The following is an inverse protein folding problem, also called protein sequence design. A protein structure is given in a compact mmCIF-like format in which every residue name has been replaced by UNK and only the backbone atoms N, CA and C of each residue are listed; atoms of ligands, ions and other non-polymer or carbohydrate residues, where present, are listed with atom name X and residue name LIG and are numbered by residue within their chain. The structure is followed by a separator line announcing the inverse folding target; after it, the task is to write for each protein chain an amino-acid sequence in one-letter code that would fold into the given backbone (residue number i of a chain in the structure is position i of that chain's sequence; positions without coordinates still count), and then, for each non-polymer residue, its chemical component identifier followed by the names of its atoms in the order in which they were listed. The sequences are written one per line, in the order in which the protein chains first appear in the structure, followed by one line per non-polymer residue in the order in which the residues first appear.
data_IF_030855845035
#
_entry.id   IF_030855845035
#
_cell.length_a   1.000
_cell.length_b   1.000
_cell.length_c   1.000
_cell.angle_alpha   90.00
_cell.angle_beta   90.00
_cell.angle_gamma   90.00
#
_symmetry.space_group_name_H-M   'P 1'
#
loop_
_entity.id
_entity.type
_entity.pdbx_description
1 polymer ?
#
# COMPACT_ATOMS: atom_id res chain seq x y z
N UNK A 1 -2.62 -26.33 -2.81
CA UNK A 1 -2.61 -28.32 -1.96
C UNK A 1 -3.31 -29.12 -2.66
N UNK A 2 -2.73 -30.27 -2.56
CA UNK A 2 -4.21 -31.06 -3.83
C UNK A 2 -4.43 -31.83 -2.53
N UNK A 3 -5.78 -32.26 -2.78
CA UNK A 3 -6.34 -33.06 -1.62
C UNK A 3 -6.62 -34.34 -2.40
N UNK A 4 -6.56 -35.55 -1.94
CA UNK A 4 -6.48 -37.03 -2.50
C UNK A 4 -7.02 -37.70 -1.78
N UNK A 5 -8.14 -38.63 -2.02
CA UNK A 5 -8.91 -39.57 -1.68
C UNK A 5 -8.03 -41.29 -2.22
N UNK A 6 -7.97 -42.04 -1.38
CA UNK A 6 -7.68 -43.56 -1.48
C UNK A 6 -8.40 -43.91 -1.88
N UNK A 7 -9.39 -44.92 -2.86
CA UNK A 7 -10.09 -45.99 -3.42
C UNK A 7 -10.09 -47.66 -2.74
N UNK A 8 -10.49 -48.14 -1.65
CA UNK A 8 -10.18 -49.29 -1.61
C UNK A 8 -10.60 -50.56 -2.47
N UNK A 9 -11.55 -49.96 -3.56
CA UNK A 9 -12.11 -50.79 -4.44
C UNK A 9 -11.26 -50.75 -5.51
N UNK A 10 -11.18 -49.27 -6.26
CA UNK A 10 -9.99 -49.20 -6.91
C UNK A 10 -8.45 -49.42 -7.00
N UNK A 11 -8.04 -49.43 -5.99
CA UNK A 11 -6.82 -48.94 -5.73
C UNK A 11 -5.91 -48.27 -6.49
N UNK A 12 -6.95 -47.10 -6.29
CA UNK A 12 -6.39 -46.01 -7.08
C UNK A 12 -6.56 -44.52 -6.22
N UNK A 13 -5.90 -43.50 -6.32
CA UNK A 13 -5.52 -42.36 -5.71
C UNK A 13 -6.26 -41.15 -6.50
N UNK A 14 -7.84 -40.89 -6.21
CA UNK A 14 -8.24 -39.50 -7.04
C UNK A 14 -7.89 -37.96 -6.92
N UNK A 15 -7.88 -37.50 -7.24
CA UNK A 15 -8.06 -36.07 -6.77
C UNK A 15 -9.20 -35.71 -6.15
N UNK A 16 -9.40 -35.46 -5.04
CA UNK A 16 -10.68 -34.67 -4.55
C UNK A 16 -10.68 -33.36 -4.71
N UNK A 17 -9.68 -32.49 -4.44
CA UNK A 17 -9.79 -31.21 -4.45
C UNK A 17 -8.61 -30.52 -4.53
N UNK A 18 -9.03 -29.12 -4.49
CA UNK A 18 -7.27 -28.73 -5.18
C UNK A 18 -7.70 -26.72 -4.71
N UNK A 19 -6.60 -26.60 -3.03
CA UNK A 19 -6.91 -25.81 -2.32
C UNK A 19 -5.92 -24.88 -2.75
N UNK A 20 -6.48 -23.56 -2.74
CA UNK A 20 -4.87 -22.10 -3.03
C UNK A 20 -4.27 -22.13 -2.02
N UNK A 21 -3.08 -21.81 -1.88
CA UNK A 21 -1.81 -21.65 -1.03
C UNK A 21 -2.67 -20.71 0.30
N UNK A 22 -2.48 -21.15 1.23
CA UNK A 22 -2.73 -20.44 2.49
C UNK A 22 -2.13 -20.91 3.45
N UNK A 23 -2.56 -19.85 5.16
CA UNK A 23 -1.80 -20.39 5.95
C UNK A 23 -3.47 -20.61 7.35
N UNK A 24 -2.80 -22.02 7.58
CA UNK A 24 -4.05 -22.80 8.59
C UNK A 24 -3.84 -22.72 9.86
N UNK A 25 -3.86 -22.66 10.61
CA UNK A 25 -3.80 -22.47 12.14
C UNK A 25 -4.94 -22.94 13.03
N UNK A 26 -4.98 -24.36 13.68
CA UNK A 26 -5.35 -24.66 15.17
C UNK A 26 -5.28 -23.27 15.93
N UNK A 27 -6.49 -23.04 16.45
CA UNK A 27 -6.13 -21.80 17.47
C UNK A 27 -6.38 -22.40 18.84
N UNK A 28 -5.41 -22.23 19.22
CA UNK A 28 -5.22 -22.96 21.12
C UNK A 28 -6.63 -22.35 21.59
N UNK A 29 -6.55 -23.40 22.58
CA UNK A 29 -7.91 -23.12 23.43
C UNK A 29 -7.13 -22.53 24.87
N UNK A 30 -6.78 -22.13 25.15
CA UNK A 30 -6.30 -21.69 26.57
C UNK A 30 -7.53 -21.10 27.60
N UNK A 31 -7.57 -21.87 28.83
CA UNK A 31 -8.70 -21.84 29.82
C UNK A 31 -9.72 -21.81 29.58
N UNK A 32 -10.01 -22.84 28.27
CA UNK A 32 -11.47 -23.10 27.48
C UNK A 32 -12.12 -21.81 27.04
N UNK A 33 -11.33 -20.99 26.51
CA UNK A 33 -11.74 -20.13 26.47
C UNK A 33 -12.64 -20.07 24.88
N UNK A 34 -12.37 -20.65 23.74
CA UNK A 34 -13.68 -21.07 22.73
C UNK A 34 -14.31 -21.47 23.13
N UNK A 35 -14.70 -22.44 24.64
CA UNK A 35 -15.88 -23.28 25.36
C UNK A 35 -16.78 -22.13 25.56
N UNK A 36 -16.57 -21.62 26.82
CA UNK A 36 -17.10 -20.23 26.85
C UNK A 36 -17.48 -19.81 26.06
N UNK A 37 -16.54 -19.17 25.27
CA UNK A 37 -17.35 -17.69 24.00
C UNK A 37 -18.00 -18.53 23.20
N UNK A 38 -18.85 -20.26 22.90
CA UNK A 38 -19.24 -19.98 21.51
C UNK A 38 -20.33 -21.54 22.13
N UNK A 39 -19.26 -21.94 23.49
CA UNK A 39 -20.41 -23.80 23.61
C UNK A 39 -21.19 -23.60 25.05
N UNK A 40 -20.54 -22.40 26.01
CA UNK A 40 -21.40 -22.73 27.04
C UNK A 40 -22.29 -21.45 27.09
N UNK A 41 -22.58 -20.56 25.92
CA UNK A 41 -23.68 -19.71 25.30
C UNK A 41 -24.73 -20.70 24.23
N UNK A 42 -24.65 -21.68 24.37
CA UNK A 42 -26.04 -22.71 24.16
C UNK A 42 -26.76 -21.83 24.93
N UNK A 43 -28.30 -21.63 23.81
CA UNK A 43 -29.56 -21.25 24.82
C UNK A 43 -29.73 -19.33 25.12
N UNK A 44 -28.31 -19.18 25.35
CA UNK A 44 -28.14 -17.83 25.44
C UNK A 44 -28.57 -16.37 24.82
N UNK A 45 -28.93 -15.28 25.43
CA UNK A 45 -29.09 -14.40 24.52
C UNK A 45 -28.47 -13.94 23.61
N UNK A 46 -26.92 -14.12 23.96
CA UNK A 46 -25.46 -13.47 23.06
C UNK A 46 -25.55 -14.27 21.57
N UNK A 47 -26.08 -15.88 21.52
CA UNK A 47 -25.90 -16.66 19.98
C UNK A 47 -27.49 -16.95 19.49
N UNK A 48 -28.47 -16.07 20.47
CA UNK A 48 -29.94 -15.95 20.16
C UNK A 48 -30.07 -15.21 18.57
N UNK A 49 -29.43 -14.26 17.97
CA UNK A 49 -29.69 -13.88 16.86
C UNK A 49 -28.24 -12.73 16.32
N UNK A 50 -28.28 -12.27 15.31
CA UNK A 50 -27.16 -11.54 14.86
C UNK A 50 -26.20 -10.30 15.66
N UNK A 51 -27.19 -9.53 15.81
CA UNK A 51 -26.55 -8.52 16.65
C UNK A 51 -26.40 -8.82 17.72
N UNK A 52 -26.52 -9.60 18.61
CA UNK A 52 -26.31 -9.86 20.11
C UNK A 52 -24.79 -10.81 19.66
N UNK A 53 -24.95 -11.78 18.82
CA UNK A 53 -23.54 -11.98 18.35
C UNK A 53 -22.58 -11.36 18.15
N UNK A 54 -22.65 -10.33 17.53
CA UNK A 54 -21.42 -9.46 17.06
C UNK A 54 -21.28 -8.34 18.05
N UNK A 55 -22.22 -8.68 19.35
CA UNK A 55 -21.69 -7.41 20.33
C UNK A 55 -20.97 -8.32 21.42
N UNK A 56 -20.85 -9.78 21.68
CA UNK A 56 -20.64 -10.76 22.56
C UNK A 56 -18.92 -11.00 21.73
N UNK A 57 -19.23 -11.38 20.44
CA UNK A 57 -17.48 -11.76 19.24
C UNK A 57 -17.19 -10.91 18.39
N UNK A 58 -16.68 -9.85 18.84
CA UNK A 58 -16.43 -8.45 18.23
C UNK A 58 -15.19 -8.65 17.11
N UNK A 59 -15.17 -10.37 16.99
CA UNK A 59 -13.66 -10.35 15.39
C UNK A 59 -12.82 -10.73 16.31
N UNK A 60 -11.38 -11.07 15.64
CA UNK A 60 -10.15 -11.41 16.30
C UNK A 60 -9.22 -10.42 15.88
N UNK A 61 -8.35 -10.42 17.24
CA UNK A 61 -7.26 -9.44 16.80
C UNK A 61 -5.97 -10.08 16.51
N UNK A 62 -4.90 -10.06 15.53
CA UNK A 62 -4.17 -10.82 14.94
C UNK A 62 -2.69 -10.21 15.55
N UNK A 63 -1.80 -10.35 16.31
CA UNK A 63 -1.00 -9.78 16.43
C UNK A 63 0.57 -10.85 16.35
N UNK A 64 1.33 -10.53 15.62
CA UNK A 64 2.79 -10.85 14.90
C UNK A 64 3.61 -10.71 16.53
N UNK A 65 4.34 -12.02 17.16
CA UNK A 65 5.39 -11.31 18.18
C UNK A 65 6.50 -11.56 17.23
N UNK A 66 7.45 -11.23 17.86
CA UNK A 66 8.80 -11.31 17.16
C UNK A 66 9.62 -12.46 18.12
N UNK A 67 9.86 -13.73 16.82
CA UNK A 67 10.34 -14.73 17.02
C UNK A 67 12.53 -14.13 17.70
N UNK A 68 12.82 -13.23 16.39
CA UNK A 68 14.22 -13.23 16.34
C UNK A 68 14.28 -11.03 16.82
N UNK A 69 15.36 -10.74 16.03
CA UNK A 69 15.52 -9.61 15.08
C UNK A 69 14.72 -9.35 13.93
N UNK A 70 14.99 -9.98 12.91
CA UNK A 70 14.87 -9.92 11.86
C UNK A 70 13.48 -10.26 11.55
N UNK A 71 12.63 -9.79 11.80
CA UNK A 71 11.06 -9.57 11.41
C UNK A 71 10.37 -10.02 9.90
N UNK A 72 9.62 -10.82 9.43
CA UNK A 72 8.92 -10.60 8.13
C UNK A 72 7.61 -9.81 7.75
N UNK A 73 7.53 -8.99 6.97
CA UNK A 73 6.20 -8.38 6.84
C UNK A 73 5.51 -9.16 5.51
N UNK A 74 3.90 -9.29 5.83
CA UNK A 74 3.03 -10.27 4.79
C UNK A 74 2.01 -9.83 4.99
N UNK A 75 1.69 -9.20 3.64
CA UNK A 75 0.20 -8.65 3.19
C UNK A 75 -0.58 -9.92 2.92
N UNK A 76 -1.32 -10.33 3.92
CA UNK A 76 -2.37 -11.19 3.96
C UNK A 76 -4.02 -10.36 3.39
N UNK A 77 -4.30 -11.57 2.39
CA UNK A 77 -6.06 -11.08 1.80
C UNK A 77 -6.96 -11.24 2.63
N UNK A 78 -6.90 -11.00 4.10
CA UNK A 78 -7.68 -11.43 4.77
C UNK A 78 -9.06 -11.27 4.33
N UNK A 79 -9.78 -10.50 3.35
CA UNK A 79 -10.89 -9.63 3.24
C UNK A 79 -11.94 -10.40 2.61
N UNK A 80 -11.02 -11.59 1.82
CA UNK A 80 -12.12 -12.26 0.36
C UNK A 80 -11.91 -14.01 0.62
N UNK A 81 -10.64 -13.98 1.14
CA UNK A 81 -10.77 -15.55 1.36
C UNK A 81 -10.19 -16.17 2.48
N UNK A 82 -10.38 -15.46 3.78
CA UNK A 82 -9.99 -16.18 5.58
C UNK A 82 -11.15 -16.30 6.08
N UNK A 83 -11.00 -17.18 7.02
CA UNK A 83 -12.38 -17.63 7.89
C UNK A 83 -12.21 -18.64 8.66
N UNK A 84 -12.93 -18.36 10.03
CA UNK A 84 -12.81 -19.06 11.03
C UNK A 84 -13.99 -20.02 11.04
N UNK A 85 -13.45 -21.32 10.94
CA UNK A 85 -13.76 -22.65 11.24
C UNK A 85 -13.93 -23.24 12.26
N UNK A 86 -15.49 -23.20 13.07
CA UNK A 86 -15.83 -24.16 13.92
C UNK A 86 -16.45 -25.57 13.96
N UNK A 87 -15.65 -26.45 14.21
CA UNK A 87 -15.96 -27.57 14.16
C UNK A 87 -16.66 -27.87 15.93
N UNK A 88 -17.48 -28.44 15.87
CA UNK A 88 -18.23 -29.03 16.87
C UNK A 88 -18.90 -30.69 16.53
N UNK A 89 -20.07 -30.78 17.77
CA UNK A 89 -20.46 -32.38 17.86
C UNK A 89 -21.61 -31.73 18.82
N UNK A 90 -22.75 -31.68 18.12
CA UNK A 90 -24.03 -31.68 18.65
C UNK A 90 -25.27 -32.90 18.90
N UNK A 91 -25.81 -32.65 19.72
CA UNK A 91 -26.87 -34.06 20.60
C UNK A 91 -28.22 -33.83 20.02
N UNK A 92 -29.05 -34.45 19.69
CA UNK A 92 -30.42 -34.32 19.00
C UNK A 92 -30.95 -35.94 19.77
N UNK A 93 -32.05 -35.33 20.69
CA UNK A 93 -33.11 -36.12 20.92
C UNK A 93 -33.82 -36.26 20.44
N UNK A 94 -34.27 -37.92 20.13
CA UNK A 94 -35.78 -37.90 18.84
C UNK A 94 -36.37 -38.75 19.63
N UNK A 95 -37.76 -37.96 20.37
CA UNK A 95 -38.79 -38.89 20.70
C UNK A 95 -39.89 -40.02 20.25
N UNK A 96 -40.04 -40.95 20.21
CA UNK A 96 -40.56 -41.60 19.22
C UNK A 96 -42.09 -41.31 19.23
N UNK A 97 -43.30 -41.17 18.07
CA UNK A 97 -44.51 -40.42 18.16
C UNK A 97 -45.19 -41.61 19.30
N UNK A 98 -44.74 -42.74 19.28
CA UNK A 98 -45.50 -44.43 20.09
C UNK A 98 -45.06 -44.19 21.52
N UNK A 99 -44.05 -42.97 21.95
CA UNK A 99 -44.07 -43.52 23.37
C UNK A 99 -42.75 -44.40 24.05
N UNK A 100 -42.27 -44.74 22.50
CA UNK A 100 -41.16 -45.30 23.31
C UNK A 100 -39.84 -44.68 24.21
N UNK A 101 -39.00 -44.90 24.53
CA UNK A 101 -37.73 -44.19 25.40
C UNK A 101 -36.42 -43.65 24.05
N UNK A 102 -36.38 -41.98 24.36
CA UNK A 102 -35.91 -41.79 23.64
C UNK A 102 -34.35 -41.76 23.43
N UNK A 103 -34.25 -41.75 22.05
CA UNK A 103 -32.97 -41.75 21.34
C UNK A 103 -32.15 -40.60 21.07
N UNK A 104 -30.95 -40.55 21.86
CA UNK A 104 -29.81 -39.57 21.58
C UNK A 104 -29.04 -39.43 20.48
N UNK A 105 -28.70 -39.44 19.41
CA UNK A 105 -28.18 -39.36 18.09
C UNK A 105 -27.42 -37.70 18.25
N UNK A 106 -25.77 -38.84 18.37
CA UNK A 106 -24.57 -37.45 18.02
C UNK A 106 -23.91 -36.65 16.73
N UNK A 107 -24.17 -35.73 16.30
CA UNK A 107 -23.50 -35.70 14.60
C UNK A 107 -22.40 -34.55 14.80
N UNK A 108 -21.83 -34.71 13.90
CA UNK A 108 -20.71 -33.76 13.34
C UNK A 108 -20.87 -32.82 13.14
N UNK A 109 -21.05 -31.50 13.30
CA UNK A 109 -21.28 -29.91 12.85
C UNK A 109 -20.23 -28.76 12.62
N UNK A 110 -20.18 -28.40 11.50
CA UNK A 110 -18.92 -27.06 11.04
C UNK A 110 -19.69 -25.75 10.64
N UNK A 111 -19.45 -24.63 11.60
CA UNK A 111 -19.86 -23.74 11.11
C UNK A 111 -18.53 -22.62 10.80
N UNK A 112 -18.90 -21.96 9.62
CA UNK A 112 -17.64 -21.00 9.15
C UNK A 112 -18.39 -19.70 8.77
N UNK A 113 -17.15 -19.00 9.41
CA UNK A 113 -17.64 -17.61 9.80
C UNK A 113 -16.41 -16.86 8.99
N UNK A 114 -16.54 -16.33 7.60
CA UNK A 114 -16.44 -15.09 6.87
C UNK A 114 -15.84 -14.14 7.64
N UNK A 115 -14.54 -13.48 6.96
CA UNK A 115 -14.32 -12.14 7.73
C UNK A 115 -14.97 -11.33 6.59
N UNK A 116 -15.97 -10.60 7.71
CA UNK A 116 -16.71 -9.25 6.69
C UNK A 116 -17.03 -8.36 7.60
N UNK A 117 -16.87 -6.92 7.15
CA UNK A 117 -17.08 -6.21 7.85
C UNK A 117 -15.63 -5.22 8.30
N UNK A 118 -15.67 -4.35 9.35
CA UNK A 118 -14.32 -3.64 9.48
C UNK A 118 -12.97 -4.54 9.47
N UNK A 119 -12.53 -4.20 8.41
CA UNK A 119 -10.59 -4.54 8.47
C UNK A 119 -10.10 -3.26 9.07
N UNK A 120 -9.15 -3.62 10.14
CA UNK A 120 -8.31 -3.01 10.53
C UNK A 120 -6.89 -3.07 10.97
N UNK A 121 -6.09 -2.66 10.06
CA UNK A 121 -4.87 -2.62 9.94
C UNK A 121 -4.28 -2.13 11.21
N UNK A 122 -3.34 -2.30 12.39
CA UNK A 122 -2.57 -1.31 13.02
C UNK A 122 -0.81 -1.86 12.82
N UNK A 123 -0.25 -0.35 12.18
CA UNK A 123 0.96 -0.48 12.09
C UNK A 123 1.89 0.31 13.07
N UNK A 124 2.39 -0.12 14.08
CA UNK A 124 3.65 0.21 14.83
C UNK A 124 5.12 0.72 14.25
N UNK A 125 5.37 1.97 13.67
CA UNK A 125 6.32 2.23 13.42
C UNK A 125 7.59 2.90 14.19
N UNK A 126 8.83 2.49 14.43
CA UNK A 126 9.62 3.12 14.85
C UNK A 126 10.11 4.25 14.08
N UNK A 127 9.95 5.24 14.26
CA UNK A 127 10.06 6.05 13.26
C UNK A 127 11.84 6.53 13.53
N UNK A 128 12.52 7.25 13.07
CA UNK A 128 13.91 8.19 12.90
C UNK A 128 12.80 9.43 13.36
N UNK A 129 13.52 10.35 14.49
CA UNK A 129 13.03 11.74 14.45
C UNK A 129 13.72 12.01 12.93
N UNK A 130 12.74 12.71 12.31
CA UNK A 130 12.51 13.20 10.64
C UNK A 130 12.48 14.59 11.28
N UNK A 131 13.18 15.75 10.78
CA UNK A 131 13.33 17.07 11.04
C UNK A 131 12.08 17.89 10.08
N UNK A 132 11.34 18.63 10.94
CA UNK A 132 10.16 19.57 9.99
C UNK A 132 11.18 19.59 8.59
N UNK A 133 10.38 19.86 7.37
CA UNK A 133 10.90 20.52 6.27
C UNK A 133 10.63 22.31 6.04
N UNK A 134 12.14 22.69 5.87
CA UNK A 134 12.11 23.99 5.46
C UNK A 134 11.42 24.33 4.10
N UNK A 135 10.63 24.59 4.21
CA UNK A 135 9.30 25.63 3.11
C UNK A 135 10.01 26.37 2.26
N UNK A 136 10.92 27.06 2.55
CA UNK A 136 11.45 28.52 2.09
C UNK A 136 12.52 28.42 1.43
N UNK A 137 13.83 27.71 2.11
CA UNK A 137 15.21 27.19 1.68
C UNK A 137 14.83 25.71 0.95
N UNK A 138 14.53 24.57 1.15
CA UNK A 138 14.14 23.97 1.06
C UNK A 138 15.47 22.76 1.85
N UNK A 139 15.04 21.43 1.91
CA UNK A 139 15.43 20.51 2.78
C UNK A 139 16.84 19.67 2.27
N UNK A 140 17.98 19.84 3.15
CA UNK A 140 19.22 18.74 2.49
C UNK A 140 18.62 17.43 2.23
N UNK A 141 17.71 16.66 2.59
CA UNK A 141 17.27 15.18 2.59
C UNK A 141 15.90 15.17 2.62
N UNK A 142 15.01 14.32 1.63
CA UNK A 142 13.89 14.51 1.31
C UNK A 142 13.64 12.58 1.51
N UNK A 143 12.83 12.56 2.66
CA UNK A 143 12.70 10.85 3.24
C UNK A 143 11.04 10.47 3.23
N UNK A 144 11.29 9.63 2.47
CA UNK A 144 9.99 8.81 2.03
C UNK A 144 9.67 7.46 2.27
N UNK A 145 8.82 7.30 3.01
CA UNK A 145 8.96 5.81 3.71
C UNK A 145 6.99 5.42 3.05
N UNK A 146 6.50 4.18 3.24
CA UNK A 146 5.25 3.87 2.54
C UNK A 146 4.71 3.21 4.18
N UNK A 147 3.48 3.02 3.89
CA UNK A 147 2.70 2.97 5.17
C UNK A 147 2.52 4.24 6.18
N UNK A 148 2.76 4.52 7.39
CA UNK A 148 2.71 5.41 8.32
C UNK A 148 3.67 6.13 8.01
N UNK A 149 4.80 6.34 6.85
CA UNK A 149 6.11 7.10 6.64
C UNK A 149 5.66 8.13 5.99
N UNK A 150 6.55 9.31 5.51
CA UNK A 150 6.80 10.34 5.18
C UNK A 150 6.12 10.31 3.52
N UNK A 151 6.40 11.84 2.95
CA UNK A 151 6.20 11.97 1.69
C UNK A 151 7.09 13.42 1.72
N UNK A 152 7.68 13.66 0.73
CA UNK A 152 7.92 14.62 -0.05
C UNK A 152 7.18 15.58 -1.31
N UNK A 153 7.06 17.07 -0.42
CA UNK A 153 6.21 18.18 -1.39
C UNK A 153 7.35 18.75 -2.51
N UNK A 154 6.96 19.09 -3.43
CA UNK A 154 7.70 19.58 -4.72
C UNK A 154 7.20 20.46 -4.75
N UNK A 155 7.90 21.98 -4.70
CA UNK A 155 7.41 23.18 -5.13
C UNK A 155 8.09 23.77 -6.56
N UNK A 156 7.55 23.80 -8.14
CA UNK A 156 8.19 24.16 -9.39
C UNK A 156 8.13 25.53 -9.06
N UNK A 157 9.46 26.24 -9.18
CA UNK A 157 9.85 27.62 -9.76
C UNK A 157 9.15 28.44 -8.33
N UNK A 158 9.75 27.66 -7.07
CA UNK A 158 9.30 28.48 -5.83
C UNK A 158 7.93 29.00 -5.84
N UNK A 159 6.88 28.43 -6.51
CA UNK A 159 5.36 29.48 -6.83
C UNK A 159 4.98 29.48 -5.29
N UNK A 160 3.83 30.94 -4.96
CA UNK A 160 3.49 30.99 -4.05
C UNK A 160 2.15 30.20 -3.82
N UNK A 161 0.91 30.20 -3.26
CA UNK A 161 -0.05 29.82 -2.51
C UNK A 161 -0.80 29.83 -4.34
N UNK A 162 -1.07 30.89 -5.10
CA UNK A 162 -1.82 30.37 -6.44
C UNK A 162 -0.71 30.50 -7.60
N UNK A 163 0.27 29.73 -7.08
CA UNK A 163 1.30 28.95 -8.12
C UNK A 163 2.49 30.23 -8.73
N UNK A 164 2.50 31.40 -8.37
CA UNK A 164 2.74 32.23 -8.93
C UNK A 164 4.01 32.73 -8.29
N UNK A 165 5.20 32.95 -9.65
CA UNK A 165 6.83 33.23 -9.04
C UNK A 165 7.44 34.05 -10.22
N UNK A 166 8.26 34.48 -9.65
CA UNK A 166 9.05 35.58 -10.84
C UNK A 166 10.27 34.47 -11.58
N UNK A 167 10.48 33.80 -10.83
CA UNK A 167 11.12 32.46 -11.67
C UNK A 167 10.05 31.97 -12.75
N UNK A 168 8.64 31.91 -12.72
CA UNK A 168 7.91 31.15 -13.35
C UNK A 168 7.95 32.11 -14.72
N UNK A 169 7.75 33.65 -14.09
CA UNK A 169 6.82 34.67 -14.93
C UNK A 169 8.45 35.09 -16.24
N UNK A 170 9.70 35.00 -15.66
CA UNK A 170 10.70 34.95 -16.69
C UNK A 170 10.70 33.92 -17.75
N UNK A 171 10.40 32.58 -16.70
CA UNK A 171 10.82 30.93 -17.61
C UNK A 171 9.90 31.08 -18.98
N UNK A 172 8.06 31.71 -18.57
CA UNK A 172 6.82 31.79 -19.03
C UNK A 172 7.48 32.84 -20.24
N UNK A 173 8.26 34.04 -20.20
CA UNK A 173 8.53 34.98 -20.98
C UNK A 173 9.57 34.68 -21.93
N UNK A 174 10.86 33.59 -21.98
CA UNK A 174 11.14 32.92 -23.14
C UNK A 174 10.77 32.36 -23.97
N UNK A 175 9.16 32.06 -24.33
CA UNK A 175 8.95 31.45 -25.54
C UNK A 175 8.90 30.33 -25.82
N UNK A 176 9.81 29.27 -24.76
CA UNK A 176 10.57 28.11 -25.35
C UNK A 176 9.32 27.49 -26.14
N UNK A 177 9.46 26.40 -26.61
CA UNK A 177 8.98 24.69 -27.20
C UNK A 177 9.69 24.00 -26.43
N UNK A 178 8.97 23.18 -25.24
CA UNK A 178 9.53 22.47 -24.65
C UNK A 178 9.07 21.01 -25.48
N UNK A 179 10.56 20.51 -25.21
CA UNK A 179 10.77 18.70 -26.09
C UNK A 179 10.48 17.80 -25.14
N UNK A 180 11.28 18.12 -23.33
CA UNK A 180 11.31 17.20 -23.08
C UNK A 180 11.02 18.17 -21.39
N UNK A 181 10.98 17.36 -20.35
CA UNK A 181 10.92 17.74 -18.96
C UNK A 181 11.35 16.60 -18.05
N UNK A 182 12.43 16.72 -17.33
CA UNK A 182 12.60 15.54 -16.31
C UNK A 182 12.84 15.80 -15.05
N UNK A 183 12.54 15.62 -13.74
CA UNK A 183 12.98 16.17 -12.37
C UNK A 183 14.05 14.78 -12.02
N UNK A 184 15.21 14.28 -11.48
CA UNK A 184 16.10 13.65 -11.29
C UNK A 184 16.58 13.62 -9.42
N UNK A 185 16.00 12.81 -8.90
CA UNK A 185 16.46 12.78 -7.51
C UNK A 185 17.55 11.45 -7.06
N UNK A 186 18.18 12.18 -6.93
CA UNK A 186 19.59 11.07 -6.48
C UNK A 186 19.34 10.43 -5.33
N UNK A 187 19.93 9.15 -4.84
CA UNK A 187 19.70 8.64 -3.01
C UNK A 187 20.83 8.29 -3.01
N UNK A 188 21.01 8.95 -1.38
CA UNK A 188 21.54 8.88 -0.40
C UNK A 188 21.66 7.94 0.50
N UNK A 189 22.82 7.20 -0.42
CA UNK A 189 22.90 6.00 0.52
C UNK A 189 23.45 5.86 1.37
N UNK A 190 23.40 6.99 2.91
CA UNK A 190 24.81 7.08 3.24
C UNK A 190 23.29 7.09 4.54
N UNK A 191 21.99 6.83 3.91
CA UNK A 191 21.00 7.28 5.30
C UNK A 191 19.69 6.53 5.00
N UNK A 192 19.77 5.20 3.55
CA UNK A 192 19.09 4.56 3.15
C UNK A 192 19.27 3.00 4.07
N UNK A 193 18.01 2.81 4.86
CA UNK A 193 18.09 1.54 5.87
C UNK A 193 17.16 0.46 5.09
N UNK A 194 17.74 -0.84 4.35
CA UNK A 194 17.18 -1.55 4.48
C UNK A 194 16.78 -1.78 2.78
N UNK A 195 15.99 -2.54 2.10
CA UNK A 195 15.24 -2.33 0.64
C UNK A 195 14.97 -0.92 0.10
N UNK A 196 15.03 -0.61 -1.04
CA UNK A 196 14.40 0.66 -1.57
C UNK A 196 13.45 0.04 -2.28
N UNK A 197 12.27 1.25 -2.37
CA UNK A 197 11.48 0.83 -3.37
C UNK A 197 11.69 1.11 -4.82
N UNK A 198 11.22 0.20 -5.43
CA UNK A 198 11.60 0.30 -7.20
C UNK A 198 11.21 1.67 -7.94
N UNK A 199 10.19 2.09 -7.68
CA UNK A 199 9.55 2.70 -7.72
C UNK A 199 8.87 4.10 -6.68
N UNK A 200 9.25 5.57 -7.43
CA UNK A 200 8.67 6.78 -6.72
C UNK A 200 7.14 6.94 -7.32
N UNK A 201 6.64 7.85 -7.08
CA UNK A 201 5.28 8.78 -7.59
C UNK A 201 5.18 10.05 -7.37
N UNK A 202 4.58 10.72 -8.41
CA UNK A 202 4.28 12.52 -8.45
C UNK A 202 2.83 12.55 -8.52
N UNK A 203 2.10 13.53 -8.16
CA UNK A 203 0.57 13.68 -7.87
C UNK A 203 0.92 15.01 -7.96
N UNK A 204 -0.53 15.73 -8.67
CA UNK A 204 -0.99 17.16 -7.53
C UNK A 204 -1.48 16.78 -6.74
N UNK A 205 -0.52 17.96 -5.40
CA UNK A 205 -0.84 17.66 -4.29
C UNK A 205 -2.18 18.67 -3.49
N UNK A 206 -2.59 19.55 -4.33
CA UNK A 206 -3.74 20.16 -3.65
C UNK A 206 -5.18 19.29 -4.52
N UNK A 207 -5.03 18.80 -5.78
CA UNK A 207 -6.24 18.27 -6.47
C UNK A 207 -5.95 16.75 -6.10
N UNK A 208 -5.45 16.11 -5.69
CA UNK A 208 -4.92 14.66 -5.21
C UNK A 208 -5.16 13.96 -6.75
N UNK A 209 -4.90 14.57 -7.98
CA UNK A 209 -5.00 13.98 -9.26
C UNK A 209 -3.62 13.61 -9.67
N UNK A 210 -3.35 12.46 -10.87
CA UNK A 210 -2.26 12.13 -11.28
C UNK A 210 -2.17 13.33 -12.14
N UNK A 211 -0.74 13.47 -12.70
CA UNK A 211 -0.54 14.64 -13.63
C UNK A 211 -0.63 13.94 -14.87
N UNK A 212 -0.56 14.83 -16.09
CA UNK A 212 -0.91 14.54 -17.41
C UNK A 212 -0.62 13.29 -18.15
N UNK A 213 1.10 13.60 -17.37
CA UNK A 213 2.47 12.81 -18.08
C UNK A 213 1.87 11.31 -17.68
N UNK A 214 0.92 11.00 -16.13
CA UNK A 214 0.98 9.84 -15.92
C UNK A 214 -0.25 9.46 -16.77
N UNK A 215 -1.02 9.86 -17.30
CA UNK A 215 -2.29 9.64 -17.91
C UNK A 215 -1.73 9.37 -19.18
N UNK A 216 -0.98 10.21 -20.14
CA UNK A 216 -0.37 10.31 -21.54
C UNK A 216 0.77 8.76 -21.78
N UNK A 217 0.91 8.29 -20.68
CA UNK A 217 2.15 7.08 -20.51
C UNK A 217 0.94 6.08 -21.12
N UNK A 218 0.53 5.26 -22.07
CA UNK A 218 -0.14 4.31 -22.21
C UNK A 218 0.98 3.06 -22.21
N UNK A 219 2.28 2.89 -21.54
CA UNK A 219 3.43 1.82 -21.19
C UNK A 219 1.92 0.78 -20.36
N UNK A 220 2.37 0.02 -20.96
CA UNK A 220 1.07 -1.35 -20.18
C UNK A 220 1.83 -2.04 -20.48
N UNK A 221 2.32 -3.07 -19.57
CA UNK A 221 2.50 -4.68 -19.23
C UNK A 221 1.81 -5.73 -18.32
N UNK A 222 1.55 -6.48 -18.89
CA UNK A 222 0.92 -7.79 -17.96
C UNK A 222 2.28 -7.87 -16.90
N UNK A 223 2.89 -7.54 -16.70
CA UNK A 223 3.68 -7.36 -14.85
C UNK A 223 4.13 -5.54 -14.67
N UNK A 224 4.04 -5.28 -13.19
CA UNK A 224 3.96 -4.21 -12.59
C UNK A 224 4.94 -3.11 -12.92
N UNK A 225 6.61 -4.06 -13.36
CA UNK A 225 7.60 -3.26 -13.73
C UNK A 225 7.62 -2.25 -14.55
N UNK A 226 6.35 -2.95 -15.69
CA UNK A 226 6.73 -1.91 -17.06
C UNK A 226 5.43 -1.19 -17.38
N UNK A 227 4.80 -0.86 -16.60
CA UNK A 227 3.74 -0.17 -16.18
C UNK A 227 4.20 1.53 -16.22
N UNK A 228 3.35 2.17 -16.90
CA UNK A 228 4.09 3.95 -16.91
C UNK A 228 5.23 3.90 -16.56
N UNK A 229 6.14 3.75 -17.68
CA UNK A 229 7.56 3.29 -17.55
C UNK A 229 8.29 4.72 -18.07
N UNK A 230 7.47 5.47 -18.91
CA UNK A 230 8.35 6.42 -19.46
C UNK A 230 7.81 7.87 -18.29
N UNK A 231 6.89 7.90 -17.81
CA UNK A 231 6.44 9.15 -16.73
C UNK A 231 7.15 8.95 -15.38
N UNK A 232 7.13 7.61 -14.72
CA UNK A 232 7.53 6.74 -13.72
C UNK A 232 8.54 5.98 -13.87
N UNK A 233 9.91 6.42 -14.19
CA UNK A 233 11.20 5.38 -14.36
C UNK A 233 11.65 4.50 -13.02
N UNK A 234 12.10 3.20 -13.35
CA UNK A 234 12.32 1.98 -11.72
C UNK A 234 13.20 2.97 -11.57
N UNK A 235 14.06 2.77 -10.37
CA UNK A 235 15.10 2.80 -9.70
C UNK A 235 16.48 2.59 -10.41
N UNK A 236 17.13 3.75 -11.13
CA UNK A 236 18.20 3.43 -11.39
C UNK A 236 19.58 2.01 -10.38
N UNK A 237 19.85 1.48 -10.60
CA UNK A 237 20.61 0.81 -9.32
C UNK A 237 22.00 0.78 -10.12
N UNK A 238 23.36 0.26 -9.13
CA UNK A 238 24.67 0.23 -9.71
C UNK A 238 24.75 -0.93 -10.55
N UNK A 239 25.69 -1.41 -11.63
CA UNK A 239 25.53 -2.72 -12.14
C UNK A 239 24.24 -3.03 -12.46
N UNK A 240 23.33 -2.36 -12.60
CA UNK A 240 21.75 -2.80 -12.93
C UNK A 240 21.23 -3.76 -12.44
N UNK A 241 21.69 -4.33 -11.47
CA UNK A 241 21.67 -5.35 -10.28
C UNK A 241 20.17 -5.08 -9.52
N UNK A 242 19.38 -6.26 -9.43
CA UNK A 242 17.93 -5.79 -9.20
C UNK A 242 18.20 -5.77 -7.33
N UNK A 243 19.11 -5.92 -6.60
CA UNK A 243 19.86 -5.72 -4.99
C UNK A 243 20.81 -5.34 -5.31
N UNK A 244 20.85 -4.07 -6.04
CA UNK A 244 22.31 -3.10 -6.14
C UNK A 244 21.77 -1.78 -5.07
N UNK A 245 22.56 -1.16 -4.94
CA UNK A 245 22.21 -0.15 -4.32
C UNK A 245 21.90 1.29 -5.04
N UNK A 246 20.70 1.76 -4.90
CA UNK A 246 20.03 2.84 -5.75
C UNK A 246 21.11 3.65 -6.27
N UNK A 247 21.23 4.54 -7.30
CA UNK A 247 21.53 5.73 -7.56
C UNK A 247 20.39 7.02 -7.80
N UNK A 248 19.29 6.87 -8.45
CA UNK A 248 18.68 7.89 -8.72
C UNK A 248 17.13 7.38 -9.25
N UNK A 249 16.32 7.97 -9.03
CA UNK A 249 15.26 8.09 -9.50
C UNK A 249 14.91 8.90 -10.58
N UNK A 250 14.09 9.01 -11.73
CA UNK A 250 13.94 9.76 -12.84
C UNK A 250 11.90 9.91 -13.02
N UNK A 251 11.35 11.30 -12.88
CA UNK A 251 10.32 11.33 -13.62
C UNK A 251 9.92 12.76 -14.80
N UNK A 252 9.70 11.88 -15.39
CA UNK A 252 9.55 12.91 -16.72
C UNK A 252 7.82 13.76 -16.60
N UNK A 253 8.32 14.87 -16.29
CA UNK A 253 6.91 15.68 -16.41
C UNK A 253 6.69 16.94 -17.78
N UNK A 254 7.36 16.18 -18.60
CA UNK A 254 7.10 17.32 -20.22
C UNK A 254 6.20 17.84 -20.29
N UNK A 255 4.92 17.20 -20.38
CA UNK A 255 3.32 17.46 -20.33
C UNK A 255 2.78 18.65 -19.41
N UNK A 256 2.80 17.92 -18.04
CA UNK A 256 2.81 18.83 -16.84
C UNK A 256 3.16 20.43 -16.87
N UNK A 257 4.78 20.37 -17.21
CA UNK A 257 5.16 21.80 -17.82
C UNK A 257 4.82 22.47 -19.21
N UNK A 258 4.55 21.63 -20.17
CA UNK A 258 3.56 22.10 -21.17
C UNK A 258 2.24 22.85 -20.71
N UNK A 259 1.68 21.86 -19.77
CA UNK A 259 0.07 23.00 -19.36
C UNK A 259 0.60 23.81 -18.44
N UNK A 260 1.22 23.97 -18.01
CA UNK A 260 1.66 25.55 -17.24
C UNK A 260 2.22 26.33 -17.87
N UNK A 261 2.76 26.03 -19.03
CA UNK A 261 3.83 27.17 -19.91
C UNK A 261 2.39 27.62 -21.32
N UNK A 262 1.19 26.78 -21.86
CA UNK A 262 1.01 26.76 -23.09
C UNK A 262 -0.68 26.74 -22.59
N UNK A 263 -1.20 26.15 -21.66
CA UNK A 263 -2.85 25.79 -21.67
C UNK A 263 -3.09 26.92 -20.20
N UNK A 264 -2.36 27.73 -19.62
CA UNK A 264 -2.34 28.38 -18.43
C UNK A 264 -2.93 27.60 -17.11
N UNK A 265 -2.49 26.48 -17.05
CA UNK A 265 -2.51 25.17 -15.81
C UNK A 265 -1.90 26.20 -14.81
N UNK A 266 -2.34 25.71 -13.63
CA UNK A 266 -1.79 26.09 -12.27
C UNK A 266 -0.39 25.61 -11.89
N UNK A 267 0.78 26.31 -11.52
CA UNK A 267 1.59 25.38 -10.93
C UNK A 267 1.64 24.50 -9.28
N UNK A 268 0.87 23.77 -9.34
CA UNK A 268 0.19 23.59 -7.91
C UNK A 268 1.26 23.06 -7.28
N UNK A 269 1.29 22.66 -6.05
CA UNK A 269 2.74 21.62 -5.49
C UNK A 269 1.95 20.23 -5.27
N UNK A 270 3.39 19.45 -5.72
CA UNK A 270 3.38 17.95 -6.04
C UNK A 270 3.71 17.65 -5.19
N UNK A 271 2.77 16.38 -4.58
CA UNK A 271 3.13 15.22 -3.84
C UNK A 271 4.27 14.02 -4.25
N UNK A 272 4.79 13.58 -3.44
CA UNK A 272 5.94 12.47 -4.24
C UNK A 272 6.17 11.34 -2.81
N UNK A 273 5.89 10.38 -3.41
CA UNK A 273 5.10 9.53 -2.16
C UNK A 273 6.60 7.81 -2.62
N UNK A 274 6.64 7.40 -2.49
CA UNK A 274 6.74 5.96 -2.60
C UNK A 274 5.88 4.76 -2.90
N UNK A 275 5.89 4.09 -4.37
CA UNK A 275 5.06 3.34 -4.72
C UNK A 275 5.50 2.10 -5.46
N UNK A 276 4.39 1.29 -4.78
CA UNK A 276 4.87 -0.32 -5.30
C UNK A 276 4.75 -1.17 -6.36
N UNK A 277 3.17 -0.43 -6.58
CA UNK A 277 2.44 -0.31 -7.75
C UNK A 277 1.99 1.08 -8.27
N UNK A 278 2.62 1.26 -9.08
CA UNK A 278 2.01 2.89 -9.91
C UNK A 278 0.82 2.88 -10.53
N UNK A 279 0.07 1.51 -10.13
CA UNK A 279 -1.27 1.54 -11.05
C UNK A 279 -2.04 1.93 -9.71
N UNK A 280 -1.82 1.43 -8.61
CA UNK A 280 -2.86 1.44 -7.48
C UNK A 280 -2.58 3.08 -6.91
N UNK A 281 -3.49 4.13 -7.48
CA UNK A 281 -3.36 5.33 -7.49
C UNK A 281 -4.99 5.89 -7.21
N UNK A 282 -5.39 5.17 -6.22
CA UNK A 282 -6.78 5.64 -6.02
C UNK A 282 -6.76 5.88 -4.48
N UNK A 283 -6.86 7.24 -4.44
CA UNK A 283 -6.72 8.16 -3.27
C UNK A 283 -7.57 7.66 -1.79
N UNK A 284 -6.62 8.06 -0.82
CA UNK A 284 -6.87 7.34 0.21
C UNK A 284 -6.74 8.49 1.37
N UNK A 285 -8.02 9.04 2.09
CA UNK A 285 -7.65 9.66 3.34
C UNK A 285 -6.96 9.59 4.55
N UNK A 286 -6.14 10.31 4.87
CA UNK A 286 -5.53 10.27 5.80
C UNK A 286 -5.59 10.87 7.47
N UNK A 287 -5.54 10.22 8.42
CA UNK A 287 -6.82 10.34 9.37
C UNK A 287 -6.11 11.33 10.36
N UNK A 288 -4.83 11.63 10.21
CA UNK A 288 -3.98 12.79 10.34
C UNK A 288 -3.82 13.90 9.78
N UNK A 289 -4.68 14.73 9.29
CA UNK A 289 -4.70 15.78 8.36
C UNK A 289 -3.28 16.86 8.79
N UNK A 290 -2.38 17.25 8.09
CA UNK A 290 -1.98 18.58 8.16
C UNK A 290 -1.51 18.94 6.82
N UNK A 291 -2.80 20.45 7.28
CA UNK A 291 -2.83 21.48 6.17
C UNK A 291 -2.83 20.90 5.00
N UNK A 292 -2.58 20.80 3.68
CA UNK A 292 -2.77 20.47 2.17
C UNK A 292 -2.84 18.81 2.14
N UNK A 293 -1.87 17.94 3.15
CA UNK A 293 -1.35 16.42 3.43
C UNK A 293 -3.05 15.90 4.06
N UNK A 294 -3.89 15.49 3.15
CA UNK A 294 -5.27 15.43 3.65
C UNK A 294 -5.42 14.21 2.88
N UNK A 295 -4.58 13.43 1.75
CA UNK A 295 -4.50 12.54 1.32
C UNK A 295 -3.07 12.16 0.56
N UNK A 296 -3.24 10.74 0.14
CA UNK A 296 -2.40 9.79 -0.45
C UNK A 296 -2.72 8.81 -1.57
N UNK A 297 -2.40 8.35 -2.13
CA UNK A 297 -2.22 6.98 -2.83
C UNK A 297 -2.35 5.74 -2.16
N UNK A 298 -3.19 4.83 -2.89
CA UNK A 298 -3.11 3.41 -2.25
C UNK A 298 -1.60 2.81 -2.50
N UNK A 299 -0.99 2.85 -3.41
CA UNK A 299 0.16 2.25 -3.80
C UNK A 299 1.25 2.46 -2.71
N UNK A 300 1.12 3.17 -2.05
CA UNK A 300 1.74 4.28 -0.88
C UNK A 300 2.07 3.54 0.54
N UNK A 301 0.83 2.31 0.66
CA UNK A 301 0.31 1.50 1.89
C UNK A 301 0.65 0.18 1.74
N UNK A 302 1.13 -0.28 0.23
CA UNK A 302 1.48 -1.44 -0.24
C UNK A 302 2.84 -1.83 0.16
N UNK A 303 3.90 -1.34 0.88
CA UNK A 303 4.32 -1.56 1.33
C UNK A 303 5.22 -1.08 2.29
N UNK A 304 6.68 -1.48 3.30
CA UNK A 304 7.07 -0.34 4.23
C UNK A 304 8.36 0.28 3.93
N UNK A 305 8.93 -0.43 2.84
CA UNK A 305 9.98 0.31 2.09
C UNK A 305 10.23 1.53 2.33
N UNK A 306 11.47 2.14 2.12
CA UNK A 306 11.38 3.54 2.28
C UNK A 306 12.67 3.95 1.77
N UNK A 307 13.23 5.03 1.66
CA UNK A 307 14.70 6.04 0.76
C UNK A 307 14.81 7.61 1.06
N UNK A 308 15.93 7.75 1.45
CA UNK A 308 16.45 8.65 1.28
C UNK A 308 16.93 9.85 0.06
N UNK A 309 16.52 10.81 -0.39
CA UNK A 309 16.63 12.02 -1.58
C UNK A 309 17.82 12.65 -0.91
N UNK A 310 17.98 13.24 -1.77
CA UNK A 310 19.08 14.45 -1.51
C UNK A 310 17.82 15.94 -2.23
N UNK A 311 18.16 16.54 -1.18
CA UNK A 311 17.45 17.68 -1.55
C UNK A 311 17.41 19.10 -2.51
N UNK A 312 17.04 19.83 -2.49
CA UNK A 312 17.65 21.15 -2.95
C UNK A 312 18.65 21.92 -2.48
N UNK A 313 18.41 22.21 -0.99
CA UNK A 313 19.64 22.26 -0.11
C UNK A 313 20.69 21.38 0.71
N UNK A 314 20.80 20.47 -0.47
CA UNK A 314 22.40 19.43 -0.36
C UNK A 314 23.29 20.18 -0.55
N UNK A 315 25.06 19.96 0.15
CA UNK A 315 26.32 20.65 0.00
C UNK A 315 26.69 19.54 -1.16
N UNK A 316 26.35 18.75 -1.67
CA UNK A 316 26.45 17.89 -2.64
C UNK A 316 26.32 18.29 -4.00
N UNK A 317 26.34 19.39 -4.93
CA UNK A 317 25.52 20.03 -6.34
C UNK A 317 25.41 19.13 -7.16
N UNK A 318 26.14 17.91 -7.15
CA UNK A 318 26.22 16.95 -8.05
C UNK A 318 25.02 16.35 -8.24
N UNK A 319 24.24 16.43 -6.93
CA UNK A 319 23.24 15.19 -6.61
C UNK A 319 22.29 16.30 -6.17
N UNK A 320 22.27 17.18 -6.18
CA UNK A 320 21.42 18.30 -5.78
C UNK A 320 19.98 18.31 -6.72
N UNK A 321 18.40 18.16 -6.52
CA UNK A 321 17.41 17.68 -6.93
C UNK A 321 17.81 18.92 -8.28
N UNK A 322 17.23 18.78 -9.55
CA UNK A 322 17.35 19.69 -10.52
C UNK A 322 15.99 19.54 -11.70
N UNK A 323 14.87 20.47 -11.49
CA UNK A 323 14.24 19.98 -13.32
C UNK A 323 15.00 20.02 -14.32
N UNK A 324 15.21 19.20 -14.89
CA UNK A 324 16.06 19.30 -16.67
C UNK A 324 14.59 19.61 -17.50
N UNK A 325 15.17 20.71 -18.40
CA UNK A 325 14.25 21.27 -19.02
C UNK A 325 14.91 21.34 -20.75
N UNK A 326 14.63 20.64 -21.25
CA UNK A 326 15.25 20.09 -22.87
C UNK A 326 14.26 20.96 -23.80
N UNK A 327 14.69 22.18 -24.34
CA UNK A 327 13.88 22.72 -25.11
C UNK A 327 14.25 23.42 -26.25
N UNK A 328 13.20 24.09 -27.50
CA UNK A 328 13.88 24.36 -28.88
C UNK A 328 13.34 26.58 -29.10
N UNK A 329 14.51 26.94 -29.11
CA UNK A 329 13.85 28.11 -29.34
C UNK A 329 13.60 28.66 -30.24
N UNK A 330 12.39 29.11 -30.92
CA UNK A 330 11.78 29.44 -31.96
C UNK A 330 12.69 30.58 -32.59
N UNK A 331 13.15 30.58 -33.86
CA UNK A 331 13.86 31.56 -34.25
C UNK A 331 12.52 32.15 -34.74
N UNK A 332 13.24 33.47 -34.12
CA UNK A 332 12.13 34.62 -34.54
C UNK A 332 12.14 35.32 -36.03
#
# INVERSE_FOLDING_TARGET
IILTEYDEELDSTSITNRLAPGMRFMLDNPNELWESLFFEKEGEPELSNESNFLNHFRGLYVKAEAVDENGTLMMLNIGSNASLTLHYTSESETTPDDGGDSEVTTSPGTVTMSFSGNLVNFVDDTFIDIPDGNQEEGDEQLYLKGIQGNMAVINLFNGDEDGNSPELDDFKSNNWLINQAEIEFYVDQSAVQGEEPDRIYIYNLESNAPLIDYILDQSVSATQINAKIDHLKPLVRVDEAADGEGIKYKIEITEHINNILLRDSTNAKLGLVVSTNVNSIEPLDLQNEVGALSRTVSGYFLSPRGTVLFGNNTSDEDKQVKLKIYYTEPEN
#
